data_IF_271887721599
#
_entry.id   IF_271887721599
#
_cell.length_a   1.000
_cell.length_b   1.000
_cell.length_c   1.000
_cell.angle_alpha   90.00
_cell.angle_beta   90.00
_cell.angle_gamma   90.00
#
_symmetry.space_group_name_H-M   'P 1'
#
loop_
_entity.id
_entity.type
_entity.pdbx_description
1 polymer ?
#
# COMPACT_ATOMS: atom_id res chain seq x y z
N UNK A 1 -1.82 13.77 -28.05
CA UNK A 1 -3.17 14.40 -27.44
C UNK A 1 -4.27 13.21 -27.27
N UNK A 2 -4.31 13.12 -25.67
CA UNK A 2 -5.00 11.96 -25.43
C UNK A 2 -6.31 12.22 -25.72
N UNK A 3 -6.14 10.65 -26.24
CA UNK A 3 -7.54 10.01 -26.75
C UNK A 3 -8.79 10.37 -26.12
N UNK A 4 -9.70 10.49 -26.19
CA UNK A 4 -10.88 10.63 -25.00
C UNK A 4 -11.07 9.54 -24.34
N UNK A 5 -11.07 8.36 -24.98
CA UNK A 5 -11.07 6.84 -24.24
C UNK A 5 -10.14 6.74 -22.96
N UNK A 6 -9.04 7.35 -23.57
CA UNK A 6 -8.28 7.32 -22.01
C UNK A 6 -8.27 8.09 -21.11
N UNK A 7 -9.13 9.15 -21.11
CA UNK A 7 -9.30 9.96 -20.26
C UNK A 7 -10.65 9.02 -19.34
N UNK A 8 -11.42 8.47 -20.14
CA UNK A 8 -12.86 8.00 -19.74
C UNK A 8 -12.39 6.59 -18.88
N UNK A 9 -11.56 5.73 -19.68
CA UNK A 9 -10.74 4.74 -19.04
C UNK A 9 -9.84 5.15 -17.30
N UNK A 10 -9.08 6.49 -17.35
CA UNK A 10 -8.47 6.86 -16.31
C UNK A 10 -9.13 7.46 -15.56
N UNK A 11 -10.38 7.94 -15.58
CA UNK A 11 -11.65 8.48 -14.50
C UNK A 11 -12.15 7.49 -13.87
N UNK A 12 -12.70 6.33 -14.77
CA UNK A 12 -13.67 5.43 -14.03
C UNK A 12 -12.71 4.74 -13.24
N UNK A 13 -11.32 4.42 -14.27
CA UNK A 13 -10.57 3.44 -12.85
C UNK A 13 -10.04 4.27 -11.58
N UNK A 14 -9.69 5.20 -11.71
CA UNK A 14 -9.59 6.61 -10.38
C UNK A 14 -10.64 6.55 -9.39
N UNK A 15 -11.77 6.72 -10.18
CA UNK A 15 -13.00 6.65 -9.25
C UNK A 15 -13.27 5.32 -8.72
N UNK A 16 -12.88 4.11 -9.23
CA UNK A 16 -12.72 2.94 -8.70
C UNK A 16 -12.05 2.76 -7.52
N UNK A 17 -10.37 3.20 -7.78
CA UNK A 17 -9.45 3.05 -6.81
C UNK A 17 -9.86 3.99 -5.70
N UNK A 18 -10.59 5.43 -5.72
CA UNK A 18 -10.71 6.37 -4.55
C UNK A 18 -12.38 5.71 -3.95
N UNK A 19 -13.09 4.62 -4.41
CA UNK A 19 -13.84 3.90 -3.60
C UNK A 19 -13.16 2.82 -3.34
N UNK A 20 -12.21 2.39 -3.27
CA UNK A 20 -11.62 1.11 -2.09
C UNK A 20 -10.85 1.89 -0.83
N UNK A 21 -10.89 2.01 -0.15
CA UNK A 21 -10.64 2.84 0.97
C UNK A 21 -9.74 1.65 1.15
N UNK A 22 -7.98 2.03 1.33
CA UNK A 22 -6.93 1.24 1.53
C UNK A 22 -6.81 1.20 3.28
N UNK A 23 -6.37 -0.34 3.25
CA UNK A 23 -6.43 -0.92 4.99
C UNK A 23 -5.90 0.32 5.88
N UNK A 24 -5.30 1.27 5.51
CA UNK A 24 -4.68 2.24 6.26
C UNK A 24 -5.97 3.18 6.70
N UNK A 25 -6.78 3.36 5.75
CA UNK A 25 -8.18 4.20 5.99
C UNK A 25 -9.31 3.66 6.58
N UNK A 26 -9.52 2.39 6.35
CA UNK A 26 -10.22 1.55 7.19
C UNK A 26 -10.08 1.42 8.45
N UNK A 27 -8.49 1.56 8.98
CA UNK A 27 -7.96 1.04 10.39
C UNK A 27 -8.24 2.61 11.36
N UNK A 28 -7.51 3.54 10.27
CA UNK A 28 -8.30 5.60 10.84
C UNK A 28 -9.37 5.57 11.16
N UNK A 29 -10.46 5.07 10.27
CA UNK A 29 -11.73 5.15 10.50
C UNK A 29 -12.43 5.03 11.61
N UNK A 30 -12.21 3.01 11.69
CA UNK A 30 -12.55 1.99 13.13
C UNK A 30 -12.16 2.66 14.36
N UNK A 31 -11.04 2.94 14.10
CA UNK A 31 -9.88 3.18 15.51
C UNK A 31 -10.82 4.89 15.65
N UNK A 32 -10.77 5.57 14.97
CA UNK A 32 -11.74 7.16 14.97
C UNK A 32 -13.21 7.03 15.72
N UNK A 33 -13.69 6.09 14.99
CA UNK A 33 -15.31 5.49 15.28
C UNK A 33 -15.34 5.37 16.49
N UNK A 34 -14.52 4.02 17.20
CA UNK A 34 -14.35 3.05 18.29
C UNK A 34 -13.37 4.02 19.91
N UNK A 35 -12.73 4.30 19.10
CA UNK A 35 -11.68 5.52 20.70
C UNK A 35 -11.89 7.20 20.45
N UNK A 36 -12.78 7.24 19.59
CA UNK A 36 -12.77 8.99 19.29
C UNK A 36 -11.87 9.61 18.35
N UNK A 37 -12.03 10.90 18.17
CA UNK A 37 -11.35 11.63 16.65
C UNK A 37 -9.84 12.04 17.29
N UNK A 38 -9.49 11.76 18.46
CA UNK A 38 -7.99 12.07 18.62
C UNK A 38 -7.22 10.64 18.80
N UNK A 39 -7.96 9.73 18.74
CA UNK A 39 -7.11 8.27 18.55
C UNK A 39 -7.01 8.17 16.91
N UNK A 40 -7.84 8.97 16.11
CA UNK A 40 -7.81 8.75 14.61
C UNK A 40 -6.57 9.74 14.68
N UNK A 41 -6.15 10.79 14.81
CA UNK A 41 -4.86 11.54 14.56
C UNK A 41 -4.07 10.81 15.01
N UNK A 42 -3.55 10.34 16.50
CA UNK A 42 -2.39 9.89 16.20
C UNK A 42 -2.20 8.77 15.90
N UNK A 43 -2.90 7.63 15.07
CA UNK A 43 -2.97 6.89 14.33
C UNK A 43 -2.53 7.06 13.17
N UNK A 44 -3.00 8.15 12.33
CA UNK A 44 -2.46 8.88 11.11
C UNK A 44 -1.20 9.14 11.11
N UNK A 45 -0.76 10.50 11.76
CA UNK A 45 0.99 10.87 12.05
C UNK A 45 1.57 9.54 12.72
N UNK A 46 1.12 8.46 13.49
CA UNK A 46 2.11 7.05 13.71
C UNK A 46 2.04 6.25 12.00
N UNK A 47 0.75 6.33 11.59
CA UNK A 47 1.33 5.75 10.18
C UNK A 47 1.85 6.44 9.52
N UNK A 48 2.22 7.75 9.24
CA UNK A 48 2.47 8.88 8.26
C UNK A 48 4.48 8.53 8.90
N UNK A 49 4.61 8.63 9.87
CA UNK A 49 5.95 8.48 10.48
C UNK A 49 6.52 7.25 10.21
N UNK A 50 5.83 6.17 10.51
CA UNK A 50 6.46 4.83 9.69
C UNK A 50 6.91 4.85 8.60
N UNK A 51 5.53 5.39 7.47
CA UNK A 51 6.01 5.66 5.70
C UNK A 51 7.12 6.29 5.83
N UNK A 52 7.08 7.60 6.60
CA UNK A 52 8.99 8.38 6.37
C UNK A 52 9.99 7.29 6.90
N UNK A 53 9.86 6.32 8.13
CA UNK A 53 10.41 5.66 8.38
C UNK A 53 11.31 4.70 7.14
N UNK A 54 10.02 4.14 7.27
CA UNK A 54 10.27 3.02 5.86
C UNK A 54 10.84 3.22 4.67
N UNK A 55 10.40 4.57 3.66
CA UNK A 55 11.26 5.34 3.04
C UNK A 55 12.68 5.42 3.20
N UNK A 56 13.01 6.29 4.21
CA UNK A 56 14.86 6.25 4.86
C UNK A 56 15.27 5.06 4.57
N UNK A 57 14.81 4.18 5.26
CA UNK A 57 15.37 2.72 5.51
C UNK A 57 15.26 2.35 3.93
N UNK A 58 14.21 2.35 3.39
CA UNK A 58 14.47 2.02 1.55
C UNK A 58 15.57 2.51 1.01
N UNK A 59 15.53 3.77 1.17
CA UNK A 59 16.53 4.69 0.62
C UNK A 59 18.50 4.51 0.84
N UNK A 60 18.31 4.58 2.31
CA UNK A 60 19.68 4.56 2.69
C UNK A 60 20.07 2.68 2.76
N UNK A 61 19.04 1.87 2.25
CA UNK A 61 19.29 0.19 1.93
C UNK A 61 19.89 -0.08 0.77
N UNK A 62 18.99 1.07 -0.18
CA UNK A 62 19.33 0.94 -1.51
C UNK A 62 21.07 1.47 -1.87
N UNK A 63 20.83 2.70 -1.22
CA UNK A 63 22.22 3.46 -1.73
C UNK A 63 23.78 2.46 -0.96
N UNK A 64 23.44 1.92 0.06
CA UNK A 64 24.30 0.51 0.69
C UNK A 64 24.45 -0.17 -0.33
N UNK A 65 23.50 -1.18 -1.05
CA UNK A 65 23.88 -1.77 -1.55
C UNK A 65 24.55 -1.25 -3.26
N UNK A 66 24.09 -0.31 -3.61
CA UNK A 66 24.74 1.18 -4.89
C UNK A 66 25.93 1.09 -4.39
N UNK A 67 26.45 1.64 -3.31
CA UNK A 67 28.05 1.31 -2.57
C UNK A 67 28.45 0.18 -2.69
N UNK A 68 28.08 -1.24 -2.62
CA UNK A 68 28.38 -2.02 -2.50
C UNK A 68 29.18 -2.45 -3.69
N UNK A 69 28.37 -2.89 -4.50
CA UNK A 69 28.73 -3.47 -6.17
C UNK A 69 27.64 -3.02 -6.86
N UNK A 70 27.54 -2.67 -7.90
CA UNK A 70 26.58 -2.94 -9.32
C UNK A 70 26.05 -4.10 -9.83
N UNK A 71 26.31 -4.97 -9.18
CA UNK A 71 26.21 -6.75 -9.17
C UNK A 71 25.09 -6.94 -8.72
N UNK A 72 25.11 -6.46 -7.18
CA UNK A 72 24.21 -6.58 -6.41
C UNK A 72 23.11 -6.06 -6.48
N UNK A 73 22.87 -3.97 -7.21
CA UNK A 73 22.25 -3.76 -7.83
C UNK A 73 21.20 -4.21 -8.51
N UNK A 74 21.57 -5.02 -9.03
CA UNK A 74 20.93 -5.66 -10.55
C UNK A 74 20.29 -6.72 -10.03
N UNK A 75 20.68 -7.23 -9.32
CA UNK A 75 20.08 -8.76 -8.35
C UNK A 75 18.69 -8.36 -7.93
N UNK A 76 18.76 -7.61 -6.91
CA UNK A 76 17.45 -6.69 -6.64
C UNK A 76 16.69 -6.05 -7.50
N UNK A 77 16.86 -5.56 -8.55
CA UNK A 77 16.53 -5.10 -9.49
C UNK A 77 15.17 -5.52 -10.15
N UNK A 78 15.97 -7.13 -10.99
CA UNK A 78 15.43 -8.08 -11.15
C UNK A 78 14.55 -8.99 -10.30
N UNK A 79 15.12 -9.21 -9.00
CA UNK A 79 14.28 -10.04 -8.30
C UNK A 79 13.12 -8.70 -7.86
N UNK A 80 13.07 -7.75 -7.57
CA UNK A 80 12.01 -6.40 -7.36
C UNK A 80 11.08 -7.12 -8.38
N UNK A 81 11.60 -6.83 -9.83
CA UNK A 81 10.55 -6.93 -11.09
C UNK A 81 9.54 -8.54 -10.83
N UNK A 82 10.32 -9.33 -10.70
CA UNK A 82 10.00 -10.55 -10.97
C UNK A 82 9.05 -10.98 -9.71
N UNK A 83 8.98 -10.30 -8.48
CA UNK A 83 8.15 -10.10 -7.36
C UNK A 83 6.80 -8.96 -7.60
N UNK A 84 7.03 -7.99 -8.16
CA UNK A 84 6.04 -7.43 -8.56
C UNK A 84 5.00 -8.30 -9.61
N UNK A 85 5.68 -8.84 -10.85
CA UNK A 85 5.18 -9.48 -11.32
C UNK A 85 4.19 -10.60 -10.97
N UNK A 86 4.77 -11.29 -9.98
CA UNK A 86 4.49 -12.15 -9.08
C UNK A 86 3.38 -12.02 -8.23
N UNK A 87 3.46 -10.89 -7.44
CA UNK A 87 1.94 -10.18 -7.10
C UNK A 87 0.91 -9.30 -7.94
N UNK A 88 1.49 -9.33 -9.15
CA UNK A 88 0.33 -8.86 -10.57
C UNK A 88 -0.53 -9.58 -10.62
N UNK A 89 -0.05 -11.07 -11.30
CA UNK A 89 -0.13 -12.44 -11.28
C UNK A 89 -1.63 -12.77 -10.22
N UNK A 90 -0.63 -12.76 -8.99
CA UNK A 90 -1.55 -13.42 -8.05
C UNK A 90 -2.57 -12.41 -7.51
N UNK A 91 -2.58 -11.14 -7.88
CA UNK A 91 -3.86 -10.03 -7.44
C UNK A 91 -4.89 -10.44 -8.53
N UNK A 92 -4.70 -10.51 -9.65
CA UNK A 92 -5.44 -10.73 -10.82
C UNK A 92 -5.83 -12.18 -10.58
N UNK A 93 -5.52 -13.28 -10.17
CA UNK A 93 -5.97 -14.52 -10.20
C UNK A 93 -6.73 -14.53 -8.57
N UNK A 94 -6.28 -13.96 -8.38
CA UNK A 94 -6.87 -14.10 -6.17
C UNK A 94 -8.40 -12.90 -6.42
N UNK A 95 -9.51 -14.01 -6.54
CA UNK A 95 -10.71 -13.06 -6.69
C UNK A 95 -10.56 -12.60 -5.23
N UNK A 96 -10.59 -11.07 -4.66
CA UNK A 96 -10.60 -10.38 -3.59
C UNK A 96 -11.55 -11.16 -2.50
N UNK A 97 -10.82 -12.16 -1.37
CA UNK A 97 -11.80 -12.13 -0.37
C UNK A 97 -11.14 -11.01 0.66
N UNK A 98 -12.25 -10.23 0.21
CA UNK A 98 -12.15 -8.73 1.04
C UNK A 98 -11.58 -9.26 2.54
N UNK A 99 -10.82 -9.35 3.28
CA UNK A 99 -10.17 -9.38 4.39
C UNK A 99 -11.73 -8.28 5.31
N UNK A 100 -12.58 -8.75 5.36
CA UNK A 100 -13.58 -8.08 6.28
C UNK A 100 -14.23 -8.89 7.84
N UNK A 101 -13.18 -9.12 8.27
CA UNK A 101 -13.85 -9.40 9.59
C UNK A 101 -12.69 -10.46 10.07
N UNK A 102 -11.61 -9.78 11.40
CA UNK A 102 -11.47 -10.52 12.58
C UNK A 102 -11.43 -9.13 13.43
N UNK A 103 -11.66 -8.91 14.66
CA UNK A 103 -11.79 -8.73 15.51
C UNK A 103 -13.11 -8.37 17.03
N UNK A 104 -14.30 -8.29 16.17
CA UNK A 104 -15.65 -8.52 16.87
C UNK A 104 -16.20 -10.09 17.16
N UNK A 105 -15.60 -10.62 17.34
CA UNK A 105 -16.16 -11.98 18.10
C UNK A 105 -14.99 -12.73 18.60
N UNK A 106 -15.00 -12.26 20.20
CA UNK A 106 -14.02 -12.67 21.56
C UNK A 106 -14.62 -12.67 22.72
N UNK A 107 -15.79 -10.84 22.84
CA UNK A 107 -16.39 -11.40 24.15
C UNK A 107 -18.12 -11.22 23.79
N UNK A 108 -18.53 -12.21 24.25
CA UNK A 108 -20.13 -12.10 24.17
C UNK A 108 -20.09 -13.65 24.56
#
# INVERSE_FOLDING_TARGET
>A
MFESSQLIIFITASLALLLLPGPAVLYITARSANQGRVAGFVSVLAIEAANLVQAVAAGLGLSAILLSSALAFDVVKYLGAAYLIYLGIKKLLTKEESSTGQEVKRES
#
